data_IF_057401963323
#
_entry.id   IF_057401963323
#
_cell.length_a   1.000
_cell.length_b   1.000
_cell.length_c   1.000
_cell.angle_alpha   90.00
_cell.angle_beta   90.00
_cell.angle_gamma   90.00
#
_symmetry.space_group_name_H-M   'P 1'
#
loop_
_entity.id
_entity.type
_entity.pdbx_description
1 polymer ?
#
# COMPACT_ATOMS: atom_id res chain seq x y z
N UNK A 1 -1.91 4.32 -6.66
CA UNK A 1 -1.14 3.73 -6.15
C UNK A 1 -2.03 2.40 -5.30
N UNK A 2 -2.14 1.42 -5.71
CA UNK A 2 -2.86 0.46 -4.44
C UNK A 2 -2.29 -0.80 -3.60
N UNK A 3 -2.86 -1.40 -2.31
CA UNK A 3 -1.92 -1.97 -1.65
C UNK A 3 -2.83 -3.20 -1.48
N UNK A 4 -1.36 -4.22 -1.62
CA UNK A 4 -1.94 -5.57 -0.76
C UNK A 4 -1.20 -6.45 0.08
N UNK A 5 -1.67 -7.07 0.74
CA UNK A 5 -0.77 -8.13 1.98
C UNK A 5 -0.13 -8.73 1.36
N UNK A 6 -0.71 -9.45 0.01
CA UNK A 6 -0.10 -11.14 -0.71
C UNK A 6 0.30 -10.35 -1.99
N UNK A 7 0.65 -9.62 -2.31
CA UNK A 7 1.20 -9.01 -4.05
C UNK A 7 1.26 -7.95 -3.82
N UNK A 8 2.50 -7.24 -4.34
CA UNK A 8 2.78 -5.90 -5.05
C UNK A 8 4.48 -5.99 -4.66
N UNK A 9 5.03 -4.51 -5.17
CA UNK A 9 6.74 -4.13 -4.75
C UNK A 9 6.56 -3.94 -3.16
N UNK A 10 7.64 -4.49 -2.69
CA UNK A 10 7.94 -4.05 -1.24
C UNK A 10 7.58 -2.35 -0.43
N UNK A 11 7.00 -2.25 -0.06
CA UNK A 11 7.14 -0.61 0.10
C UNK A 11 8.15 0.61 0.04
N UNK A 12 9.28 -0.10 1.20
CA UNK A 12 10.46 0.51 1.03
C UNK A 12 11.63 -0.08 -0.03
N UNK A 13 11.22 -1.31 -0.93
CA UNK A 13 11.80 -1.27 -2.02
C UNK A 13 11.31 -0.14 -3.06
N UNK A 14 9.96 0.36 -3.04
CA UNK A 14 9.68 1.02 -4.25
C UNK A 14 9.41 2.48 -4.13
N UNK A 15 9.40 2.96 -4.97
CA UNK A 15 9.92 4.59 -6.00
C UNK A 15 8.65 5.17 -5.41
N UNK A 16 7.95 5.95 -4.35
CA UNK A 16 6.89 6.57 -4.48
C UNK A 16 6.42 7.82 -4.92
N UNK A 17 5.91 8.06 -6.15
CA UNK A 17 5.68 9.22 -6.83
C UNK A 17 5.03 10.65 -5.92
N UNK A 18 5.40 12.17 -6.02
CA UNK A 18 5.40 13.04 -5.50
C UNK A 18 3.53 13.39 -5.54
N UNK A 19 2.88 13.14 -6.66
CA UNK A 19 1.45 13.39 -7.08
C UNK A 19 1.02 11.93 -7.26
N UNK A 20 0.23 11.07 -5.99
CA UNK A 20 -0.69 9.85 -6.35
C UNK A 20 -1.45 10.01 -5.51
N UNK A 21 -2.57 9.19 -5.72
CA UNK A 21 -3.81 8.81 -4.90
C UNK A 21 -3.54 7.14 -4.79
N UNK A 22 -3.30 7.24 -3.22
CA UNK A 22 -3.27 6.19 -2.42
C UNK A 22 -4.83 5.37 -2.22
N UNK A 23 -4.97 4.40 -2.62
CA UNK A 23 -6.49 3.62 -2.68
C UNK A 23 -6.23 2.24 -1.92
N UNK A 24 -6.57 2.43 -1.01
CA UNK A 24 -6.80 1.56 0.52
C UNK A 24 -8.22 0.60 0.27
N UNK A 25 -8.09 -1.04 0.42
CA UNK A 25 -9.16 -2.04 0.47
C UNK A 25 -9.79 -2.13 1.76
N UNK A 26 -10.90 -2.13 1.72
CA UNK A 26 -11.93 -2.86 3.00
C UNK A 26 -11.22 -3.91 3.20
N UNK A 27 -10.91 -4.23 4.33
CA UNK A 27 -10.56 -5.56 5.86
C UNK A 27 -11.63 -7.39 5.24
N UNK A 28 -12.19 -6.41 4.60
CA UNK A 28 -13.05 -8.18 3.89
C UNK A 28 -13.08 -8.42 2.63
N UNK A 29 -13.14 -7.27 2.07
CA UNK A 29 -13.35 -7.80 0.46
C UNK A 29 -11.83 -7.23 -0.38
N UNK A 30 -11.16 -7.07 0.25
CA UNK A 30 -10.30 -5.99 -0.26
C UNK A 30 -10.15 -4.92 -1.58
N UNK A 31 -9.45 -4.82 -2.08
CA UNK A 31 -9.29 -3.79 -3.48
C UNK A 31 -10.12 -4.49 -4.52
N UNK A 32 -11.42 -3.75 -5.26
CA UNK A 32 -12.21 -5.00 -6.55
C UNK A 32 -11.05 -4.38 -7.67
N UNK A 33 -10.44 -5.95 -8.50
CA UNK A 33 -10.45 -6.03 -9.44
C UNK A 33 -9.79 -4.85 -10.46
N UNK A 34 -11.14 -4.23 -10.78
CA UNK A 34 -11.06 -3.18 -11.61
C UNK A 34 -9.89 -1.84 -10.84
N UNK A 35 -9.97 -1.64 -9.62
CA UNK A 35 -8.92 -0.64 -9.18
C UNK A 35 -7.55 -1.25 -9.03
N UNK A 36 -7.44 -2.38 -8.76
CA UNK A 36 -6.11 -3.12 -8.90
C UNK A 36 -5.37 -3.23 -10.24
N UNK A 37 -6.44 -3.37 -11.59
CA UNK A 37 -6.01 -3.56 -12.94
C UNK A 37 -5.33 -1.94 -13.29
N UNK A 38 -6.20 -1.28 -12.69
CA UNK A 38 -6.03 -0.14 -13.33
C UNK A 38 -5.00 0.86 -12.75
N UNK A 39 -4.23 0.03 -11.81
CA UNK A 39 -2.81 1.20 -10.64
C UNK A 39 -1.71 0.88 -11.51
N UNK A 40 -0.91 1.62 -11.97
CA UNK A 40 0.03 2.00 -12.14
C UNK A 40 1.46 1.54 -11.30
N UNK A 41 0.75 1.48 -9.51
CA UNK A 41 1.59 1.08 -8.89
C UNK A 41 1.02 0.60 -7.65
N UNK A 42 1.73 -0.90 -7.50
CA UNK A 42 1.11 -1.97 -6.81
C UNK A 42 1.86 -1.93 -5.21
N UNK A 43 1.59 -1.99 -4.03
CA UNK A 43 2.91 -2.39 -2.98
C UNK A 43 2.55 -2.65 -1.70
N UNK A 44 3.00 -3.83 -1.40
CA UNK A 44 2.99 -4.48 0.57
C UNK A 44 3.67 -3.75 1.41
N UNK A 45 3.06 -3.81 2.43
CA UNK A 45 3.74 -3.75 3.62
C UNK A 45 4.16 -5.32 4.09
N UNK A 46 5.48 -5.37 4.00
CA UNK A 46 5.82 -6.80 4.84
C UNK A 46 5.81 -7.10 6.13
N UNK A 47 5.22 -8.33 5.93
CA UNK A 47 4.59 -8.97 7.47
C UNK A 47 5.76 -9.64 8.14
N UNK A 48 5.24 -10.35 9.15
CA UNK A 48 5.94 -11.66 9.76
C UNK A 48 5.78 -13.10 8.99
N UNK A 49 4.28 -13.05 8.64
CA UNK A 49 3.32 -14.25 7.87
C UNK A 49 2.71 -14.68 8.99
N UNK A 50 2.69 -13.91 10.17
CA UNK A 50 2.04 -15.06 11.37
C UNK A 50 0.52 -14.55 11.36
N UNK A 51 0.20 -13.11 10.44
CA UNK A 51 -0.96 -12.19 10.49
C UNK A 51 -1.68 -12.07 9.31
N UNK A 52 -2.44 -12.35 8.93
CA UNK A 52 -3.20 -12.36 7.70
C UNK A 52 -3.28 -10.53 6.97
N UNK A 53 -2.85 -9.92 7.43
CA UNK A 53 -3.03 -8.43 7.45
C UNK A 53 -2.60 -7.41 8.50
N UNK A 54 -2.39 -6.11 8.79
CA UNK A 54 -2.21 -4.96 9.83
C UNK A 54 -3.72 -4.59 9.30
N UNK A 55 -4.34 -3.89 10.54
CA UNK A 55 -4.92 -2.87 10.77
C UNK A 55 -5.10 -1.90 9.29
N UNK A 56 -5.87 -1.40 8.71
CA UNK A 56 -5.87 -0.63 7.48
C UNK A 56 -5.76 0.52 8.41
N UNK A 57 -5.58 1.55 9.52
CA UNK A 57 -5.16 2.86 9.93
C UNK A 57 -3.91 2.61 9.96
N UNK A 58 -3.44 1.20 10.67
CA UNK A 58 -1.79 0.88 11.12
C UNK A 58 -1.41 1.22 9.57
N UNK A 59 -1.81 0.46 8.71
CA UNK A 59 -1.58 0.41 7.59
C UNK A 59 -0.96 1.43 6.46
N UNK A 60 -2.46 2.56 6.43
CA UNK A 60 -2.14 3.34 5.79
C UNK A 60 -1.08 4.61 6.66
N UNK A 61 -1.04 4.40 7.90
CA UNK A 61 0.16 5.83 8.90
C UNK A 61 1.93 4.85 8.40
N UNK A 62 1.98 3.77 8.40
CA UNK A 62 2.79 3.33 7.30
C UNK A 62 2.93 3.77 6.33
N UNK A 63 2.27 3.59 5.48
CA UNK A 63 2.22 4.12 3.98
C UNK A 63 2.78 5.55 3.67
N UNK A 64 2.15 6.88 4.63
CA UNK A 64 1.83 7.87 4.55
C UNK A 64 3.23 8.51 5.17
N UNK A 65 3.69 7.47 6.03
CA UNK A 65 5.31 7.93 6.39
C UNK A 65 6.13 7.34 5.26
N UNK A 66 6.28 6.18 4.48
CA UNK A 66 6.90 6.46 4.25
C UNK A 66 6.89 7.50 2.89
N UNK A 67 5.96 7.36 2.41
CA UNK A 67 5.69 8.42 1.41
C UNK A 67 6.03 10.23 1.67
N UNK A 68 6.08 10.56 3.30
CA UNK A 68 6.83 11.57 3.38
C UNK A 68 8.11 12.03 2.94
N UNK A 69 8.67 10.17 3.95
CA UNK A 69 9.98 10.20 4.55
C UNK A 69 10.35 10.72 2.64
N UNK A 70 10.30 9.68 1.40
CA UNK A 70 10.57 9.71 0.26
C UNK A 70 10.20 11.24 -0.55
N UNK A 71 9.61 11.86 0.12
CA UNK A 71 8.84 12.97 -0.66
C UNK A 71 9.28 14.37 0.25
N UNK A 72 9.96 14.21 0.72
CA UNK A 72 9.96 15.73 1.95
C UNK A 72 9.72 16.82 1.32
N UNK A 73 8.31 17.33 1.45
CA UNK A 73 8.67 19.39 1.03
C UNK A 73 8.88 19.58 2.50
#
# INVERSE_FOLDING_TARGET
MTTSSHAGTPLFKATLPRKMVLVLGQERDGLSDAALSSADLSVSIDGTGNVESLNVSVATGVLLAEWWRQNKA
#
